data_IF_728371132043
#
_entry.id   IF_728371132043
#
_cell.length_a   1.000
_cell.length_b   1.000
_cell.length_c   1.000
_cell.angle_alpha   90.00
_cell.angle_beta   90.00
_cell.angle_gamma   90.00
#
_symmetry.space_group_name_H-M   'P 1'
#
loop_
_entity.id
_entity.type
_entity.pdbx_description
1 polymer ?
#
# COMPACT_ATOMS: atom_id res chain seq x y z
N UNK A 1 11.11 -19.58 26.27
CA UNK A 1 10.08 -19.06 26.05
C UNK A 1 9.94 -17.53 26.65
N UNK A 2 10.34 -17.08 25.79
CA UNK A 2 10.22 -15.28 25.81
C UNK A 2 10.12 -14.74 24.41
N UNK A 3 10.13 -15.73 23.09
CA UNK A 3 10.19 -15.11 21.93
C UNK A 3 8.57 -14.83 21.29
N UNK A 4 7.50 -15.72 21.51
CA UNK A 4 6.41 -16.16 21.51
C UNK A 4 5.27 -14.66 21.83
N UNK A 5 5.24 -13.79 22.49
CA UNK A 5 4.80 -12.76 23.15
C UNK A 5 4.66 -11.29 22.03
N UNK A 6 6.09 -11.20 22.03
CA UNK A 6 6.19 -9.59 20.97
C UNK A 6 5.95 -9.73 19.33
N UNK A 7 4.86 -10.96 19.25
CA UNK A 7 4.97 -11.14 17.47
C UNK A 7 3.11 -10.93 17.76
N UNK A 8 2.50 -10.85 19.03
CA UNK A 8 1.08 -11.19 19.13
C UNK A 8 0.22 -9.83 19.43
N UNK A 9 1.24 -9.30 19.90
CA UNK A 9 0.69 -7.58 20.11
C UNK A 9 0.57 -6.59 19.09
N UNK A 10 1.45 -6.84 17.93
CA UNK A 10 1.53 -5.96 16.92
C UNK A 10 -0.15 -6.35 16.18
N UNK A 11 0.28 -7.59 15.79
CA UNK A 11 -1.19 -8.23 14.95
C UNK A 11 -2.85 -7.74 15.23
N UNK A 12 -2.61 -7.91 17.07
CA UNK A 12 -3.99 -7.80 17.67
C UNK A 12 -4.19 -5.76 17.65
N UNK A 13 -3.46 -5.49 18.14
CA UNK A 13 -3.31 -3.53 17.61
C UNK A 13 -3.78 -3.70 16.70
N UNK A 14 -3.26 -4.33 15.67
CA UNK A 14 -3.24 -3.19 14.14
C UNK A 14 -4.66 -3.75 13.80
N UNK A 15 -5.55 -4.74 14.40
CA UNK A 15 -6.91 -5.32 14.03
C UNK A 15 -7.64 -4.46 14.36
N UNK A 16 -7.41 -4.40 15.71
CA UNK A 16 -8.13 -3.12 16.57
C UNK A 16 -8.34 -1.95 16.36
N UNK A 17 -7.21 -1.25 15.64
CA UNK A 17 -7.36 0.09 15.44
C UNK A 17 -8.09 -0.05 13.67
N UNK A 18 -8.44 -1.07 13.09
CA UNK A 18 -8.70 -1.11 11.63
C UNK A 18 -10.41 -1.06 12.26
N UNK A 19 -10.59 -1.84 12.74
CA UNK A 19 -12.42 -2.02 13.78
C UNK A 19 -12.31 -0.88 14.22
N UNK A 20 -11.92 0.07 15.11
CA UNK A 20 -11.97 1.12 15.73
C UNK A 20 -12.26 2.24 14.59
N UNK A 21 -11.96 2.71 13.48
CA UNK A 21 -11.34 3.47 12.37
C UNK A 21 -13.23 2.72 11.23
N UNK A 22 -13.10 2.01 11.16
CA UNK A 22 -14.10 1.08 10.22
C UNK A 22 -15.47 1.49 10.68
N UNK A 23 -15.74 1.61 12.17
CA UNK A 23 -16.88 1.42 12.84
C UNK A 23 -17.33 2.85 13.58
N UNK A 24 -16.19 4.49 12.93
CA UNK A 24 -16.32 5.71 13.23
C UNK A 24 -16.41 5.77 14.87
N UNK A 25 -15.70 4.86 15.63
CA UNK A 25 -15.29 5.13 17.32
C UNK A 25 -13.90 5.64 17.23
N UNK A 26 -12.99 6.02 15.97
CA UNK A 26 -12.25 6.62 16.11
C UNK A 26 -11.90 7.08 14.74
N UNK A 27 -12.13 8.40 14.73
CA UNK A 27 -12.06 9.89 13.55
C UNK A 27 -10.65 10.87 13.46
N UNK A 28 -10.20 10.57 15.01
CA UNK A 28 -9.08 11.54 14.80
C UNK A 28 -9.10 12.68 14.65
N UNK A 29 -10.42 13.32 14.22
CA UNK A 29 -10.25 14.89 14.14
C UNK A 29 -9.75 15.68 14.90
N UNK A 30 -9.17 15.23 16.25
CA UNK A 30 -8.38 16.55 17.34
C UNK A 30 -7.59 16.48 17.31
N UNK A 31 -6.78 17.72 17.17
CA UNK A 31 -5.30 17.92 17.38
C UNK A 31 -4.46 17.01 17.80
N UNK A 32 -3.15 16.97 17.27
CA UNK A 32 -2.59 15.76 18.18
C UNK A 32 -1.97 16.71 19.61
N UNK A 33 -1.66 15.99 20.72
CA UNK A 33 -1.35 16.41 22.10
C UNK A 33 0.30 16.95 21.88
N UNK A 34 1.09 16.30 21.00
CA UNK A 34 2.43 16.86 21.02
C UNK A 34 2.87 18.05 19.74
N UNK A 35 1.79 17.62 19.00
CA UNK A 35 1.93 18.34 17.13
C UNK A 35 0.41 19.38 17.24
N UNK A 36 0.20 20.31 17.67
CA UNK A 36 -1.51 20.89 17.53
C UNK A 36 -1.53 21.14 16.61
N UNK A 37 -0.89 21.24 15.54
CA UNK A 37 -1.03 22.22 13.95
C UNK A 37 -1.54 19.98 13.05
N UNK A 38 -1.04 19.23 13.61
CA UNK A 38 -1.61 18.00 12.78
C UNK A 38 -2.55 17.20 13.75
N UNK A 39 -3.84 16.16 12.86
CA UNK A 39 -4.53 15.81 13.23
C UNK A 39 -4.08 14.46 14.20
N UNK A 40 -4.71 13.66 14.84
CA UNK A 40 -4.38 13.05 15.72
C UNK A 40 -4.42 11.52 14.27
N UNK A 41 -5.26 11.56 13.50
CA UNK A 41 -5.04 10.62 12.51
C UNK A 41 -4.51 10.45 12.04
N UNK A 42 -3.44 11.37 11.40
CA UNK A 42 -2.04 11.90 10.60
C UNK A 42 -0.90 11.08 11.57
N UNK A 43 -0.67 11.15 12.92
CA UNK A 43 0.32 10.35 13.60
C UNK A 43 -0.22 9.05 13.64
N UNK A 44 -1.60 8.55 13.89
CA UNK A 44 -1.81 6.95 14.04
C UNK A 44 -1.68 6.48 12.57
N UNK A 45 -1.73 7.02 11.59
CA UNK A 45 -1.07 6.55 10.07
C UNK A 45 -0.06 6.38 9.83
N UNK A 46 0.72 7.25 10.35
CA UNK A 46 2.21 7.25 10.30
C UNK A 46 2.70 6.31 11.47
N UNK A 47 2.38 6.34 12.51
CA UNK A 47 2.93 5.07 13.36
C UNK A 47 2.48 3.52 12.76
N UNK A 48 0.93 3.46 11.97
CA UNK A 48 0.76 2.46 11.16
C UNK A 48 1.93 2.14 10.34
N UNK A 49 2.28 3.53 9.35
CA UNK A 49 2.93 3.06 8.68
C UNK A 49 4.43 2.55 8.80
N UNK A 50 5.01 3.12 9.90
CA UNK A 50 6.07 3.03 10.92
C UNK A 50 6.56 0.96 11.40
N UNK A 51 5.18 0.55 11.47
CA UNK A 51 5.31 -0.89 11.40
C UNK A 51 5.76 -1.58 10.09
N UNK A 52 5.38 -1.21 9.08
CA UNK A 52 6.51 -1.54 8.07
C UNK A 52 8.34 -1.19 8.36
N UNK A 53 8.99 -2.19 8.51
CA UNK A 53 10.57 -1.88 8.26
C UNK A 53 11.08 -2.71 7.10
N UNK A 54 10.60 -3.46 6.41
CA UNK A 54 11.04 -3.83 5.64
C UNK A 54 10.78 -5.30 4.99
N UNK A 55 11.39 -6.20 4.27
CA UNK A 55 11.10 -7.48 4.25
C UNK A 55 11.22 -8.76 5.49
N UNK A 56 11.57 -8.17 6.14
CA UNK A 56 12.05 -9.01 7.87
C UNK A 56 10.42 -8.67 8.54
N UNK A 57 10.00 -7.55 8.49
CA UNK A 57 8.65 -7.63 8.78
C UNK A 57 7.67 -8.72 9.06
N UNK A 58 7.16 -9.22 10.06
CA UNK A 58 6.51 -10.59 10.20
C UNK A 58 5.15 -10.56 9.18
N UNK A 59 4.68 -11.69 8.47
CA UNK A 59 3.87 -11.47 7.01
C UNK A 59 2.42 -11.48 7.80
N UNK A 60 2.09 -11.82 9.09
CA UNK A 60 0.89 -11.08 9.52
C UNK A 60 0.69 -9.78 9.64
N UNK A 61 1.72 -9.44 9.91
CA UNK A 61 1.49 -7.93 10.63
C UNK A 61 1.48 -7.15 9.32
N UNK A 62 2.39 -7.51 8.17
CA UNK A 62 2.25 -7.02 6.73
C UNK A 62 1.31 -6.81 6.30
N UNK A 63 0.20 -8.34 6.66
CA UNK A 63 -0.85 -7.81 6.01
C UNK A 63 -2.11 -7.02 7.01
N UNK A 64 -2.01 -6.69 8.42
CA UNK A 64 -2.68 -6.32 8.86
C UNK A 64 -2.18 -4.55 8.40
N UNK A 65 -1.23 -4.47 8.16
CA UNK A 65 -0.80 -2.84 7.51
C UNK A 65 -1.82 -2.50 6.38
N UNK A 66 -1.76 -3.41 5.58
CA UNK A 66 -2.28 -3.52 4.59
C UNK A 66 -3.67 -3.34 4.47
N UNK A 67 -4.73 -3.96 5.46
CA UNK A 67 -5.64 -3.89 5.47
C UNK A 67 -6.24 -2.13 6.79
N UNK A 68 -5.75 -2.06 7.54
CA UNK A 68 -5.83 -0.70 8.44
C UNK A 68 -5.87 0.59 7.59
N UNK A 69 -4.54 0.60 6.63
CA UNK A 69 -4.09 1.75 5.81
C UNK A 69 -5.45 1.51 4.77
N UNK A 70 -6.06 0.29 3.92
CA UNK A 70 -6.88 0.29 3.40
C UNK A 70 -8.21 1.24 4.05
N UNK A 71 -8.73 0.71 4.99
CA UNK A 71 -9.67 1.21 5.45
C UNK A 71 -9.42 2.73 6.11
N UNK A 72 -8.26 2.98 6.42
CA UNK A 72 -8.16 4.41 6.63
C UNK A 72 -8.44 5.26 5.11
N UNK A 73 -8.14 4.74 3.98
CA UNK A 73 -7.99 5.56 2.60
C UNK A 73 -9.68 5.70 1.80
N UNK A 74 -10.42 4.65 2.46
CA UNK A 74 -11.79 4.14 2.05
C UNK A 74 -12.55 4.61 2.86
N UNK A 75 -12.64 4.98 4.15
CA UNK A 75 -13.27 5.90 5.48
C UNK A 75 -13.34 6.73 4.86
N UNK A 76 -14.98 7.02 4.80
CA UNK A 76 -15.62 8.20 4.49
C UNK A 76 -15.33 9.52 6.15
N UNK A 77 -15.09 8.98 7.00
CA UNK A 77 -15.49 9.39 8.52
C UNK A 77 -14.09 10.08 9.07
N UNK A 78 -12.88 10.03 7.91
CA UNK A 78 -11.69 10.29 8.16
C UNK A 78 -10.96 11.45 7.41
N UNK A 79 -10.62 12.55 8.12
CA UNK A 79 -10.22 13.43 7.12
C UNK A 79 -8.62 12.96 6.91
N UNK A 80 -8.21 12.84 5.52
CA UNK A 80 -6.74 12.48 4.85
C UNK A 80 -6.10 13.76 4.48
N UNK A 81 -5.17 13.98 4.56
CA UNK A 81 -4.12 14.97 4.31
C UNK A 81 -3.26 14.56 3.29
N UNK A 82 -3.04 15.40 2.15
CA UNK A 82 -1.94 14.74 0.56
C UNK A 82 -0.86 14.42 1.80
N UNK A 83 -0.19 14.48 2.48
CA UNK A 83 1.21 13.87 3.08
C UNK A 83 0.72 12.30 3.41
N UNK A 84 -0.15 12.38 3.89
CA UNK A 84 -0.83 11.24 4.62
C UNK A 84 -1.13 10.04 3.59
N UNK A 85 -1.73 10.32 2.78
CA UNK A 85 -2.09 10.17 1.57
C UNK A 85 -1.13 9.21 0.30
N UNK A 86 -0.06 9.90 0.42
CA UNK A 86 1.47 9.91 -0.17
C UNK A 86 2.25 8.68 0.39
N UNK A 87 2.11 8.87 1.77
CA UNK A 87 3.21 7.98 3.03
C UNK A 87 2.45 6.58 2.83
N UNK A 88 0.39 6.64 2.71
CA UNK A 88 0.30 4.87 3.14
C UNK A 88 0.24 4.34 1.64
N UNK A 89 0.30 5.12 0.50
CA UNK A 89 0.30 4.22 -1.08
C UNK A 89 1.66 3.84 -0.76
N UNK A 90 2.47 4.72 -0.79
CA UNK A 90 3.98 4.53 -0.58
C UNK A 90 4.51 2.95 0.13
N UNK A 91 4.20 3.19 1.52
CA UNK A 91 4.07 2.21 2.23
C UNK A 91 3.34 0.88 2.02
N UNK A 92 2.02 0.77 1.35
CA UNK A 92 1.63 -0.63 0.53
C UNK A 92 2.56 -0.88 -0.58
N UNK A 93 2.80 -0.23 -1.12
CA UNK A 93 3.72 -0.20 -2.64
C UNK A 93 5.24 -1.03 -2.12
N UNK A 94 5.26 -0.46 -0.87
CA UNK A 94 7.24 -0.82 -0.41
C UNK A 94 6.60 -2.22 0.09
N UNK A 95 5.67 -2.42 1.01
CA UNK A 95 5.20 -4.16 0.85
C UNK A 95 4.70 -4.72 0.26
N UNK A 96 4.02 -4.77 -1.13
CA UNK A 96 3.76 -5.12 -2.29
C UNK A 96 5.64 -5.71 -3.38
N UNK A 97 6.44 -5.00 -3.02
CA UNK A 97 7.79 -5.08 -3.14
C UNK A 97 8.87 -5.83 -2.92
N UNK A 98 8.60 -6.07 -1.28
CA UNK A 98 9.83 -6.56 -0.60
C UNK A 98 9.43 -7.83 0.35
N UNK A 99 7.42 -8.07 0.16
CA UNK A 99 6.96 -8.86 0.84
C UNK A 99 7.16 -10.34 0.01
N UNK A 100 7.56 -11.91 0.53
CA UNK A 100 7.84 -12.81 0.14
C UNK A 100 6.44 -13.65 0.05
N UNK A 101 5.55 -13.65 0.52
CA UNK A 101 4.50 -13.74 0.82
C UNK A 101 3.41 -13.42 -0.33
N UNK A 102 3.02 -14.45 -1.45
CA UNK A 102 2.04 -14.11 -2.87
C UNK A 102 1.15 -13.22 -2.24
N UNK A 103 0.07 -14.32 -1.18
CA UNK A 103 -1.24 -13.86 -0.66
C UNK A 103 -0.85 -12.20 0.05
N UNK A 104 0.15 -11.71 0.47
CA UNK A 104 0.28 -10.35 0.81
C UNK A 104 0.85 -9.54 -0.11
N UNK A 105 1.63 -9.68 -1.60
CA UNK A 105 1.49 -9.35 -2.61
C UNK A 105 0.20 -8.95 -3.50
N UNK A 106 -0.67 -10.21 -3.85
CA UNK A 106 -1.51 -10.08 -4.10
C UNK A 106 -2.46 -8.63 -3.65
N UNK A 107 -2.59 -9.06 -2.11
CA UNK A 107 -3.70 -8.14 -1.56
C UNK A 107 -3.15 -6.55 -1.29
N UNK A 108 -1.72 -6.19 -1.32
CA UNK A 108 -1.37 -5.28 -1.30
C UNK A 108 -1.22 -4.85 -2.73
N UNK A 109 -1.33 -5.13 -4.05
CA UNK A 109 -2.02 -4.43 -5.47
C UNK A 109 -3.29 -4.19 -5.41
N UNK A 110 -3.95 -5.04 -5.07
CA UNK A 110 -5.86 -4.98 -5.00
C UNK A 110 -6.02 -3.62 -4.33
N UNK A 111 -4.91 -3.77 -2.83
CA UNK A 111 -5.21 -2.29 -2.18
C UNK A 111 -5.09 -1.80 -3.16
N UNK A 112 -4.25 -1.07 -3.42
CA UNK A 112 -3.71 -0.36 -4.03
C UNK A 112 -4.13 0.56 -5.10
N UNK A 113 -4.60 -0.58 -5.95
CA UNK A 113 -6.08 -0.33 -7.77
C UNK A 113 -7.10 0.39 -6.31
N UNK A 114 -7.32 -0.40 -5.59
CA UNK A 114 -8.39 0.26 -4.50
C UNK A 114 -8.23 1.83 -4.15
N UNK A 115 -6.97 1.58 -3.42
CA UNK A 115 -6.74 3.36 -2.72
C UNK A 115 -7.04 4.22 -4.06
N UNK A 116 -6.60 4.11 -5.51
CA UNK A 116 -6.38 4.71 -6.26
C UNK A 116 -7.60 5.33 -6.68
N UNK A 117 -8.54 4.27 -7.26
CA UNK A 117 -9.61 4.61 -7.45
C UNK A 117 -10.34 5.19 -6.37
N UNK A 118 -10.59 5.07 -5.36
CA UNK A 118 -11.13 5.94 -4.46
C UNK A 118 -10.67 6.92 -4.21
N UNK A 119 -9.19 7.65 -4.27
CA UNK A 119 -8.70 9.12 -4.99
C UNK A 119 -9.83 10.00 -6.01
N UNK A 120 -9.50 9.04 -6.87
CA UNK A 120 -10.10 9.55 -7.87
C UNK A 120 -11.37 9.59 -7.69
N UNK A 121 -12.11 8.99 -7.74
CA UNK A 121 -13.99 8.78 -7.13
C UNK A 121 -13.75 10.21 -6.76
N UNK A 122 -13.13 10.50 -5.19
CA UNK A 122 -13.32 11.47 -4.12
C UNK A 122 -12.83 12.93 -5.27
N UNK A 123 -11.81 12.78 -5.72
CA UNK A 123 -11.75 14.06 -6.93
C UNK A 123 -12.24 14.63 -7.51
N UNK A 124 -13.24 13.67 -8.10
CA UNK A 124 -14.26 13.77 -9.51
C UNK A 124 -15.81 14.38 -8.64
N UNK A 125 -15.99 14.08 -7.57
CA UNK A 125 -16.98 14.52 -6.82
C UNK A 125 -16.75 15.84 -6.17
N UNK A 126 -15.74 16.25 -5.95
CA UNK A 126 -15.00 17.53 -5.05
C UNK A 126 -15.51 18.25 -6.09
N UNK A 127 -14.96 18.15 -8.13
CA UNK A 127 -14.67 18.91 -9.02
C UNK A 127 -16.47 19.39 -9.49
N UNK A 128 -17.27 18.10 -9.10
CA UNK A 128 -18.55 18.90 -9.34
C UNK A 128 -19.40 19.28 -8.45
N UNK A 129 -19.18 19.43 -7.45
CA UNK A 129 -19.46 19.91 -5.55
C UNK A 129 -18.98 21.69 -6.10
N UNK A 130 -17.87 22.10 -6.63
CA UNK A 130 -17.37 23.16 -6.99
C UNK A 130 -17.95 23.64 -7.97
N UNK A 131 -18.01 23.02 -9.42
CA UNK A 131 -19.05 23.64 -10.19
C UNK A 131 -20.21 23.97 -10.04
N UNK A 132 -20.68 23.20 -8.74
CA UNK A 132 -22.40 23.88 -8.64
C UNK A 132 -22.32 24.85 -7.62
N UNK A 133 -21.43 24.80 -7.25
CA UNK A 133 -20.85 26.47 -6.67
C UNK A 133 -20.93 27.69 -7.49
N UNK A 134 -20.14 27.63 -8.29
CA UNK A 134 -20.18 28.81 -9.00
C UNK A 134 -20.70 28.83 -9.88
N UNK A 135 -21.99 27.90 -10.41
CA UNK A 135 -23.38 28.37 -10.74
C UNK A 135 -24.41 29.26 -9.85
N UNK A 136 -23.86 28.93 -8.51
CA UNK A 136 -25.60 29.11 -7.24
C UNK A 136 -24.68 30.52 -6.51
N UNK A 137 -24.87 31.70 -6.92
CA UNK A 137 -24.73 32.90 -5.95
C UNK A 137 -26.13 33.31 -5.66
N UNK A 138 -26.67 32.59 -4.28
CA UNK A 138 -27.16 33.44 -3.30
C UNK A 138 -27.58 32.32 -2.26
N UNK A 139 -27.08 32.65 -0.97
CA UNK A 139 -27.30 32.38 -0.09
C UNK A 139 -27.84 31.15 1.22
N UNK A 140 -26.52 30.51 1.82
CA UNK A 140 -27.03 30.92 3.22
C UNK A 140 -26.02 30.08 4.09
N UNK A 141 -25.45 30.04 5.19
CA UNK A 141 -24.62 29.58 5.89
C UNK A 141 -24.95 27.54 6.55
N UNK A 142 -23.93 27.02 6.18
CA UNK A 142 -23.90 25.36 6.45
C UNK A 142 -22.94 24.71 6.28
N UNK A 143 -21.77 24.84 7.34
CA UNK A 143 -20.49 24.18 7.10
C UNK A 143 -20.61 22.96 7.76
N UNK A 144 -19.67 21.77 6.90
CA UNK A 144 -19.79 20.35 7.10
C UNK A 144 -20.50 19.80 5.96
N UNK A 145 -20.42 18.85 4.90
CA UNK A 145 -18.89 17.93 5.44
C UNK A 145 -18.52 17.84 4.09
N UNK A 146 -16.92 18.41 4.39
CA UNK A 146 -16.13 18.28 2.92
C UNK A 146 -14.85 17.87 3.10
N UNK A 147 -14.72 16.12 3.40
CA UNK A 147 -14.01 15.56 4.61
C UNK A 147 -13.36 14.58 3.53
N UNK A 148 -12.04 14.95 2.80
CA UNK A 148 -10.60 14.04 3.09
C UNK A 148 -9.93 13.89 2.07
N UNK A 149 -10.29 14.61 0.49
CA UNK A 149 -9.82 14.77 -0.44
C UNK A 149 -9.03 16.39 -0.83
N UNK A 150 -9.44 16.88 -0.02
CA UNK A 150 -9.34 18.40 -0.13
C UNK A 150 -8.27 18.95 -0.30
N UNK A 151 -7.16 18.07 -0.43
CA UNK A 151 -5.56 18.78 -0.31
C UNK A 151 -4.69 17.53 -1.36
N UNK A 152 -5.37 16.54 -1.83
CA UNK A 152 -5.02 15.10 -2.71
C UNK A 152 -5.46 16.13 -4.19
N UNK A 153 -4.71 16.91 -4.88
CA UNK A 153 -4.87 17.75 -6.07
C UNK A 153 -3.94 16.92 -7.14
N UNK A 154 -4.29 17.53 -8.19
CA UNK A 154 -3.17 16.85 -9.33
C UNK A 154 -1.79 16.75 -9.04
N UNK A 155 -1.53 18.20 -8.40
CA UNK A 155 0.26 18.08 -8.45
C UNK A 155 0.19 16.91 -7.24
N UNK A 156 -0.26 16.21 -6.58
CA UNK A 156 -0.38 15.42 -5.37
C UNK A 156 -0.14 14.29 -6.13
N UNK A 157 -1.44 13.82 -7.60
CA UNK A 157 -0.88 13.02 -7.93
C UNK A 157 0.42 12.58 -8.77
N UNK A 158 0.60 13.64 -9.39
CA UNK A 158 1.95 13.69 -10.28
C UNK A 158 3.26 13.79 -9.21
N UNK A 159 3.45 13.85 -7.59
CA UNK A 159 4.33 13.56 -6.81
C UNK A 159 4.14 11.98 -6.70
N UNK A 160 3.17 11.61 -6.53
CA UNK A 160 2.95 10.32 -6.04
C UNK A 160 3.55 9.45 -7.45
N UNK A 161 3.35 9.61 -8.41
CA UNK A 161 3.13 8.73 -9.66
C UNK A 161 4.92 8.57 -9.59
N UNK A 162 6.15 10.24 -9.77
CA UNK A 162 7.20 10.54 -9.62
C UNK A 162 7.88 9.62 -8.50
N UNK A 163 7.25 9.65 -6.84
CA UNK A 163 7.84 8.47 -6.54
C UNK A 163 7.82 7.58 -6.43
N UNK A 164 6.41 6.67 -7.19
CA UNK A 164 6.50 5.53 -7.83
C UNK A 164 7.40 4.92 -8.78
N UNK A 165 7.72 5.81 -9.20
CA UNK A 165 8.59 5.48 -11.15
C UNK A 165 10.16 5.50 -10.17
N UNK A 166 10.48 6.61 -9.77
CA UNK A 166 12.02 6.17 -9.03
C UNK A 166 11.90 5.21 -8.15
N UNK A 167 11.00 4.96 -7.02
CA UNK A 167 11.38 3.47 -6.43
C UNK A 167 11.20 2.19 -7.37
N UNK A 168 10.65 2.52 -8.11
CA UNK A 168 10.73 1.02 -9.47
C UNK A 168 11.95 1.32 -10.18
N UNK A 169 12.14 2.62 -10.76
CA UNK A 169 13.70 2.65 -11.58
C UNK A 169 14.73 2.16 -10.29
N UNK A 170 14.96 2.19 -9.72
CA UNK A 170 16.00 2.10 -8.42
C UNK A 170 16.06 0.26 -8.12
N UNK A 171 14.88 -0.41 -8.61
CA UNK A 171 14.92 -1.89 -8.10
C UNK A 171 15.14 -2.59 -9.73
N UNK A 172 14.85 -1.70 -10.88
CA UNK A 172 15.00 -2.37 -11.90
C UNK A 172 16.20 -2.88 -12.88
N UNK A 173 17.48 -2.40 -12.36
CA UNK A 173 18.67 -3.12 -12.81
C UNK A 173 18.53 -4.55 -12.16
N UNK A 174 18.15 -4.39 -10.55
CA UNK A 174 18.32 -5.96 -9.94
C UNK A 174 17.14 -6.71 -10.77
N UNK A 175 16.17 -6.28 -10.68
CA UNK A 175 15.38 -6.84 -11.10
C UNK A 175 15.12 -7.71 -12.73
N UNK A 176 15.90 -6.66 -13.53
CA UNK A 176 16.23 -7.49 -15.05
C UNK A 176 17.53 -8.35 -14.84
N UNK A 177 18.19 -8.39 -13.90
CA UNK A 177 19.79 -9.27 -13.57
C UNK A 177 18.81 -10.31 -13.10
N UNK A 178 17.80 -10.67 -12.20
CA UNK A 178 17.20 -11.81 -11.64
C UNK A 178 16.37 -12.31 -12.77
N UNK A 179 15.89 -11.94 -13.99
CA UNK A 179 14.83 -12.39 -14.56
C UNK A 179 16.21 -13.01 -15.65
N UNK A 180 16.90 -12.23 -16.04
CA UNK A 180 18.11 -12.87 -17.32
C UNK A 180 19.10 -13.91 -16.05
N UNK A 181 19.24 -14.09 -15.24
CA UNK A 181 19.69 -15.34 -14.33
C UNK A 181 18.65 -16.12 -14.35
N UNK A 182 17.52 -16.28 -14.25
CA UNK A 182 16.50 -16.87 -14.33
C UNK A 182 16.16 -17.84 -15.58
N UNK A 183 16.12 -16.88 -16.32
CA UNK A 183 16.57 -17.65 -18.35
C UNK A 183 17.57 -18.19 -18.54
N UNK A 184 18.42 -18.22 -18.15
CA UNK A 184 20.30 -18.80 -18.18
C UNK A 184 19.86 -20.08 -17.67
N UNK A 185 19.32 -19.95 -16.57
CA UNK A 185 19.01 -20.92 -15.39
C UNK A 185 18.45 -22.20 -16.09
N UNK A 186 17.14 -21.53 -16.50
CA UNK A 186 16.49 -22.27 -17.63
C UNK A 186 17.17 -23.03 -18.64
N UNK A 187 17.45 -22.39 -19.40
CA UNK A 187 18.21 -22.84 -20.84
C UNK A 187 19.58 -23.51 -20.51
N UNK A 188 20.22 -23.95 -18.88
CA UNK A 188 20.95 -24.42 -18.82
C UNK A 188 21.18 -25.51 -18.52
N UNK A 189 19.47 -25.81 -17.57
CA UNK A 189 18.60 -26.80 -17.20
C UNK A 189 18.49 -27.75 -18.31
N UNK A 190 17.53 -27.12 -19.14
CA UNK A 190 17.25 -27.86 -20.78
C UNK A 190 18.63 -28.63 -21.68
N UNK A 191 19.35 -27.62 -21.38
CA UNK A 191 20.41 -28.49 -22.02
C UNK A 191 20.82 -29.74 -21.23
N UNK A 192 21.21 -29.76 -19.98
CA UNK A 192 21.70 -30.64 -18.98
C UNK A 192 20.85 -32.07 -19.08
N UNK A 193 19.30 -31.87 -19.31
CA UNK A 193 18.43 -32.34 -19.72
C UNK A 193 18.36 -33.20 -21.03
N UNK A 194 18.85 -33.03 -21.85
CA UNK A 194 19.24 -33.39 -23.36
C UNK A 194 20.53 -34.12 -23.23
N UNK A 195 21.25 -33.52 -22.46
CA UNK A 195 22.51 -34.56 -22.44
C UNK A 195 22.54 -35.82 -21.34
N UNK A 196 21.51 -35.68 -20.56
CA UNK A 196 21.17 -36.87 -19.81
C UNK A 196 20.09 -37.98 -20.51
N UNK A 197 19.24 -37.64 -21.49
CA UNK A 197 18.53 -38.09 -21.93
C UNK A 197 19.50 -38.99 -23.43
N UNK A 198 20.00 -38.16 -24.06
CA UNK A 198 21.57 -38.92 -24.96
C UNK A 198 22.41 -39.84 -24.22
N UNK A 199 22.53 -39.66 -23.15
CA UNK A 199 23.52 -40.66 -22.41
C UNK A 199 22.87 -41.88 -21.70
N UNK A 200 21.51 -41.79 -22.02
CA UNK A 200 20.04 -42.57 -21.64
C UNK A 200 20.25 -43.53 -22.83
N UNK A 201 19.77 -42.65 -23.86
CA UNK A 201 19.87 -43.51 -25.32
C UNK A 201 21.06 -44.40 -25.23
N UNK A 202 22.06 -43.77 -25.36
CA UNK A 202 23.14 -44.34 -25.75
C UNK A 202 23.42 -45.85 -24.66
N UNK A 203 23.40 -45.89 -23.43
CA UNK A 203 23.82 -47.18 -22.99
C UNK A 203 22.40 -47.66 -22.87
N UNK A 204 21.01 -47.60 -23.33
CA UNK A 204 19.96 -48.53 -23.74
C UNK A 204 20.19 -49.17 -25.05
N UNK A 205 20.83 -48.14 -25.97
CA UNK A 205 21.36 -48.83 -27.53
C UNK A 205 22.25 -49.47 -27.41
N UNK A 206 23.51 -49.60 -26.41
CA UNK A 206 24.66 -50.46 -25.90
C UNK A 206 24.80 -51.29 -25.42
N UNK A 207 23.31 -51.81 -24.43
CA UNK A 207 23.33 -53.29 -24.08
C UNK A 207 21.82 -54.12 -25.11
#
# INVERSE_FOLDING_TARGET
MSELVTTDCGDTALDCLQKLIAYSHLTGNVPDSTEPNKLLIVRIVETICGCFTGPQTDESVQLQIIKVLLTVMTSQHVEVYEGTVLLTIRTVYNVYLSSRNLVNQTTACATLTQMINVIFARMETQAEEENVRLDGEHQQEGSVIANGVRLFNDDGCRKLFKSLREDYQKRSPYIAYLIRCRQGLLSTFAHLDRYCLYINIIFVCNV
#
